data_IF_372180673536
#
_entry.id   IF_372180673536
#
_cell.length_a   1.000
_cell.length_b   1.000
_cell.length_c   1.000
_cell.angle_alpha   90.00
_cell.angle_beta   90.00
_cell.angle_gamma   90.00
#
_symmetry.space_group_name_H-M   'P 1'
#
loop_
_entity.id
_entity.type
_entity.pdbx_description
1 polymer ?
#
# COMPACT_ATOMS: atom_id res chain seq x y z
N UNK A 1 -14.71 7.07 -18.71
CA UNK A 1 -13.71 6.18 -19.45
C UNK A 1 -13.26 5.20 -18.53
N UNK A 2 -13.45 4.14 -18.27
CA UNK A 2 -12.37 3.59 -17.15
C UNK A 2 -11.17 3.01 -17.93
N UNK A 3 -10.26 3.65 -17.59
CA UNK A 3 -9.38 2.54 -17.56
C UNK A 3 -8.70 1.52 -17.15
N UNK A 4 -9.46 0.25 -17.42
CA UNK A 4 -8.68 -0.56 -17.45
C UNK A 4 -7.77 -1.36 -18.68
N UNK A 5 -6.74 -1.49 -18.27
CA UNK A 5 -5.21 -1.66 -19.16
C UNK A 5 -5.64 -3.05 -19.25
N UNK A 6 -5.53 -3.53 -20.48
CA UNK A 6 -5.56 -5.42 -20.59
C UNK A 6 -4.21 -5.44 -20.78
N UNK A 7 -3.69 -6.11 -19.83
CA UNK A 7 -2.20 -6.12 -19.44
C UNK A 7 -2.44 -8.09 -20.06
N UNK A 8 -1.52 -7.97 -20.88
CA UNK A 8 -1.43 -10.09 -20.53
C UNK A 8 -0.49 -10.44 -19.65
N UNK A 9 -1.35 -11.64 -19.59
CA UNK A 9 -0.40 -12.14 -18.49
C UNK A 9 1.13 -12.79 -18.93
N UNK A 10 1.37 -12.30 -19.59
CA UNK A 10 3.22 -12.31 -19.88
C UNK A 10 3.80 -11.06 -19.49
N UNK A 11 2.93 -9.91 -20.09
CA UNK A 11 3.37 -8.67 -19.17
C UNK A 11 3.27 -8.31 -17.69
N UNK A 12 2.62 -8.91 -17.16
CA UNK A 12 1.97 -9.32 -15.56
C UNK A 12 3.22 -9.82 -15.01
N UNK A 13 3.76 -11.01 -15.61
CA UNK A 13 4.81 -11.57 -15.08
C UNK A 13 6.23 -11.17 -15.43
N UNK A 14 6.26 -10.31 -16.37
CA UNK A 14 7.41 -9.76 -16.81
C UNK A 14 8.13 -8.35 -15.67
N UNK A 15 6.73 -7.87 -15.19
CA UNK A 15 6.69 -6.86 -14.17
C UNK A 15 6.92 -7.44 -12.52
N UNK A 16 6.95 -9.04 -12.75
CA UNK A 16 7.01 -9.28 -11.15
C UNK A 16 8.79 -9.82 -10.73
N UNK A 17 9.00 -9.41 -9.58
CA UNK A 17 10.31 -10.03 -9.46
C UNK A 17 10.47 -11.64 -9.47
N UNK A 18 11.51 -11.93 -10.45
CA UNK A 18 11.66 -13.47 -10.38
C UNK A 18 11.38 -14.28 -9.21
N UNK A 19 11.96 -13.97 -8.10
CA UNK A 19 11.88 -14.11 -6.87
C UNK A 19 10.11 -14.65 -6.47
N UNK A 20 9.36 -13.89 -7.39
CA UNK A 20 7.80 -13.99 -6.41
C UNK A 20 7.55 -15.02 -7.42
N UNK A 21 7.18 -15.44 -8.66
CA UNK A 21 7.55 -16.16 -9.66
C UNK A 21 7.47 -17.58 -9.19
N UNK A 22 8.98 -17.84 -8.61
CA UNK A 22 9.40 -18.79 -8.09
C UNK A 22 9.08 -19.26 -6.64
N UNK A 23 7.98 -18.07 -5.90
CA UNK A 23 7.96 -18.40 -4.44
C UNK A 23 6.99 -20.03 -4.26
N UNK A 24 7.10 -20.43 -3.18
CA UNK A 24 6.22 -21.40 -2.39
C UNK A 24 5.09 -21.21 -2.27
N UNK A 25 3.88 -21.32 -2.11
CA UNK A 25 2.69 -20.83 -1.65
C UNK A 25 2.45 -20.04 0.10
N UNK A 26 3.73 -21.09 0.72
CA UNK A 26 3.95 -20.73 2.14
C UNK A 26 4.71 -19.57 1.72
N UNK A 27 5.52 -19.22 0.64
CA UNK A 27 6.22 -17.83 1.15
C UNK A 27 5.60 -16.52 0.71
N UNK A 28 5.09 -17.04 -0.33
CA UNK A 28 3.49 -16.13 -1.01
C UNK A 28 3.01 -15.58 0.22
N UNK A 29 1.92 -16.53 0.80
CA UNK A 29 1.58 -15.98 2.36
C UNK A 29 2.38 -14.92 3.31
N UNK A 30 3.66 -15.31 3.74
CA UNK A 30 4.34 -14.36 4.37
C UNK A 30 4.83 -13.10 3.84
N UNK A 31 4.88 -13.24 2.50
CA UNK A 31 5.04 -11.68 1.41
C UNK A 31 3.21 -10.70 1.33
N UNK A 32 2.28 -11.66 1.36
CA UNK A 32 0.70 -11.11 1.60
C UNK A 32 0.75 -10.87 3.28
N UNK A 33 1.10 -11.70 4.20
CA UNK A 33 1.25 -10.44 5.45
C UNK A 33 1.94 -9.43 5.39
N UNK A 34 3.48 -9.30 4.98
CA UNK A 34 3.91 -8.17 5.04
C UNK A 34 3.61 -6.80 4.38
N UNK A 35 2.90 -7.20 2.71
CA UNK A 35 1.70 -6.27 2.32
C UNK A 35 0.95 -5.62 2.86
N UNK A 36 0.29 -6.16 3.92
CA UNK A 36 -1.07 -6.03 4.61
C UNK A 36 -0.62 -4.76 5.90
N UNK A 37 0.58 -5.59 6.51
CA UNK A 37 0.97 -4.84 7.46
C UNK A 37 1.89 -3.67 7.05
N UNK A 38 1.95 -3.59 5.90
CA UNK A 38 2.36 -2.10 5.15
C UNK A 38 1.71 -1.05 4.92
N UNK A 39 0.82 -1.91 4.64
CA UNK A 39 -0.75 -1.23 4.17
C UNK A 39 -1.32 -0.71 5.37
N UNK A 40 -1.29 -1.43 6.50
CA UNK A 40 -2.35 -0.72 7.72
C UNK A 40 -1.13 0.58 8.49
N UNK A 41 0.39 0.23 8.30
CA UNK A 41 1.28 1.76 8.20
C UNK A 41 0.91 2.85 7.77
N UNK A 42 0.56 2.45 6.50
CA UNK A 42 0.80 3.91 5.89
C UNK A 42 -0.46 4.48 6.13
N UNK A 43 -1.55 4.00 6.50
CA UNK A 43 -3.13 4.34 6.63
C UNK A 43 -2.95 5.03 8.35
N UNK A 44 -2.14 4.24 9.09
CA UNK A 44 -2.14 4.81 10.51
C UNK A 44 -1.20 6.02 10.09
N UNK A 45 -0.21 6.30 9.54
CA UNK A 45 0.44 7.38 9.51
C UNK A 45 -0.08 8.78 8.53
N UNK A 46 -1.07 8.39 7.93
CA UNK A 46 -2.34 9.32 6.88
C UNK A 46 -3.10 9.80 8.30
N UNK A 47 -3.25 8.84 8.84
CA UNK A 47 -4.66 9.44 10.49
C UNK A 47 -3.80 10.13 11.00
N UNK A 48 -2.72 9.92 11.37
CA UNK A 48 -1.94 10.55 12.64
C UNK A 48 -1.50 12.16 11.62
N UNK A 49 -0.97 12.26 10.27
CA UNK A 49 -1.18 13.51 10.05
C UNK A 49 -2.38 14.21 9.47
N UNK A 50 -3.51 13.90 9.23
CA UNK A 50 -4.64 14.30 10.00
C UNK A 50 -4.72 14.76 11.10
N UNK A 51 -4.98 14.24 11.81
CA UNK A 51 -4.97 14.50 13.15
C UNK A 51 -4.06 15.66 13.76
N UNK A 52 -2.75 15.91 13.09
CA UNK A 52 -1.59 16.53 13.88
C UNK A 52 -2.40 17.91 13.02
N UNK A 53 -2.62 18.22 11.58
CA UNK A 53 -2.98 18.99 11.06
C UNK A 53 -4.20 19.75 11.89
N UNK A 54 -5.74 18.97 12.33
CA UNK A 54 -6.56 19.07 13.08
C UNK A 54 -6.27 20.00 14.45
N UNK A 55 -5.26 19.23 14.81
CA UNK A 55 -4.68 19.64 16.26
C UNK A 55 -4.40 21.57 15.92
N UNK A 56 -3.36 21.43 15.18
CA UNK A 56 -2.89 22.73 14.43
C UNK A 56 -3.50 23.98 14.20
N UNK A 57 -4.54 23.59 13.40
CA UNK A 57 -5.41 24.81 12.93
C UNK A 57 -6.29 24.66 14.08
N UNK A 58 -6.83 23.99 14.95
CA UNK A 58 -7.18 24.40 16.17
C UNK A 58 -6.83 25.21 17.07
N UNK A 59 -5.41 25.24 17.80
CA UNK A 59 -4.46 26.11 18.12
C UNK A 59 -4.51 27.51 17.33
N UNK A 60 -4.46 27.70 16.18
CA UNK A 60 -4.13 28.61 15.45
C UNK A 60 -5.56 30.07 15.74
N UNK A 61 -6.70 29.21 15.72
CA UNK A 61 -7.93 29.86 15.64
C UNK A 61 -8.21 30.11 17.00
N UNK A 62 -7.57 30.16 18.13
CA UNK A 62 -8.01 30.21 19.65
C UNK A 62 -6.86 31.72 20.11
N UNK A 63 -5.53 31.77 19.14
CA UNK A 63 -4.69 32.64 19.15
C UNK A 63 -5.41 34.18 18.47
#
# INVERSE_FOLDING_TARGET
MSVTKDYTLQQLAEGLPKSLLNASDQELQGFQMIIDETIKLREGHRNLQKLIKSFSTAQIQRT
#
